data_IF_641763617637
#
_entry.id   IF_641763617637
#
_cell.length_a   1.000
_cell.length_b   1.000
_cell.length_c   1.000
_cell.angle_alpha   90.00
_cell.angle_beta   90.00
_cell.angle_gamma   90.00
#
_symmetry.space_group_name_H-M   'P 1'
#
loop_
_entity.id
_entity.type
_entity.pdbx_description
1 polymer ?
#
# COMPACT_ATOMS: atom_id res chain seq x y z
N UNK A 1 0.11 -11.35 14.30
CA UNK A 1 0.26 -10.70 12.90
C UNK A 1 -0.96 -9.92 13.02
N UNK A 2 -1.56 -8.29 12.91
CA UNK A 2 -3.05 -7.77 12.64
C UNK A 2 -2.98 -7.92 10.78
N UNK A 3 -3.94 -8.52 10.48
CA UNK A 3 -4.43 -9.03 9.21
C UNK A 3 -5.09 -7.88 8.99
N UNK A 4 -5.30 -7.32 7.59
CA UNK A 4 -6.02 -6.27 6.74
C UNK A 4 -6.95 -6.92 5.68
N UNK A 5 -8.16 -6.35 5.74
CA UNK A 5 -8.95 -7.11 5.00
C UNK A 5 -9.49 -5.79 3.62
N UNK A 6 -9.74 -6.54 2.94
CA UNK A 6 -10.17 -5.05 1.90
C UNK A 6 -11.76 -6.01 2.00
N UNK A 7 -12.59 -4.65 1.60
CA UNK A 7 -14.24 -4.68 2.12
C UNK A 7 -14.61 -4.87 0.57
N UNK A 8 -13.79 -4.96 -0.37
CA UNK A 8 -14.45 -4.96 -1.87
C UNK A 8 -14.29 -6.52 -2.39
N UNK A 9 -12.78 -7.21 -1.78
CA UNK A 9 -12.41 -8.43 -2.27
C UNK A 9 -12.36 -9.72 -1.27
N UNK A 10 -12.36 -9.14 -0.14
CA UNK A 10 -12.66 -10.33 1.18
C UNK A 10 -11.57 -11.19 1.42
N UNK A 11 -10.24 -10.64 1.14
CA UNK A 11 -8.94 -11.74 1.67
C UNK A 11 -8.45 -10.65 2.75
N UNK A 12 -7.72 -11.78 3.13
CA UNK A 12 -6.88 -10.99 4.55
C UNK A 12 -5.61 -11.00 3.75
N UNK A 13 -4.67 -9.95 3.94
CA UNK A 13 -3.64 -9.28 3.95
C UNK A 13 -2.79 -9.33 4.95
N UNK A 14 -1.53 -9.49 5.18
CA UNK A 14 -0.12 -8.59 5.90
C UNK A 14 -0.19 -7.33 5.19
N UNK A 15 0.72 -6.57 5.86
CA UNK A 15 0.70 -5.48 5.25
C UNK A 15 1.10 -4.85 3.54
N UNK A 16 2.62 -5.74 3.43
CA UNK A 16 2.77 -5.68 2.13
C UNK A 16 1.64 -6.20 1.07
N UNK A 17 1.36 -7.18 1.01
CA UNK A 17 0.14 -7.83 0.19
C UNK A 17 -0.94 -6.82 0.70
N UNK A 18 -1.34 -6.03 0.88
CA UNK A 18 -2.45 -4.92 1.16
C UNK A 18 -1.86 -3.96 0.32
N UNK A 19 -0.55 -3.30 0.58
CA UNK A 19 0.09 -2.55 -0.05
C UNK A 19 -0.18 -2.96 -1.77
N UNK A 20 0.01 -4.07 -2.48
CA UNK A 20 0.10 -4.86 -3.36
C UNK A 20 -1.58 -5.07 -4.00
N UNK A 21 -2.22 -5.24 -3.01
CA UNK A 21 -3.63 -5.17 -3.29
C UNK A 21 -4.26 -4.13 -4.10
N UNK A 22 -3.88 -2.93 -3.02
CA UNK A 22 -4.13 -1.70 -3.63
C UNK A 22 -3.21 -1.17 -4.96
N UNK A 23 -2.35 -1.05 -4.84
CA UNK A 23 -1.29 -0.79 -5.97
C UNK A 23 -2.21 -1.65 -6.94
N UNK A 24 -2.46 -2.95 -7.29
CA UNK A 24 -3.44 -3.63 -8.13
C UNK A 24 -4.84 -3.05 -8.73
N UNK A 25 -5.50 -3.29 -7.64
CA UNK A 25 -7.09 -2.84 -8.08
C UNK A 25 -7.66 -1.32 -7.51
N UNK A 26 -7.19 -1.10 -6.60
CA UNK A 26 -7.29 0.53 -6.19
C UNK A 26 -6.92 1.86 -6.99
N UNK A 27 -5.58 1.43 -7.50
CA UNK A 27 -4.37 2.43 -7.56
C UNK A 27 -4.09 2.04 -9.93
N UNK A 28 -5.02 0.99 -9.98
CA UNK A 28 -4.30 0.30 -11.35
C UNK A 28 -3.87 0.91 -12.57
N UNK A 29 -4.44 2.23 -12.22
CA UNK A 29 -4.11 3.58 -13.54
C UNK A 29 -2.65 4.30 -13.37
N UNK A 30 -2.28 3.75 -12.16
CA UNK A 30 -0.78 4.43 -12.09
C UNK A 30 0.35 3.55 -12.69
N UNK A 31 0.78 3.44 -13.46
CA UNK A 31 2.17 2.38 -14.31
C UNK A 31 2.88 3.47 -13.30
N UNK A 32 3.54 2.15 -13.27
CA UNK A 32 5.23 2.59 -12.76
C UNK A 32 6.46 1.33 -12.97
N UNK A 33 7.72 1.54 -13.34
CA UNK A 33 8.43 0.83 -14.25
C UNK A 33 9.41 0.00 -13.93
N UNK A 34 8.99 -0.27 -12.15
CA UNK A 34 9.68 -1.40 -11.60
C UNK A 34 8.75 -2.41 -10.28
N UNK A 35 9.40 -4.12 -10.60
CA UNK A 35 8.59 -4.67 -9.68
C UNK A 35 8.50 -4.43 -8.02
N UNK A 36 7.75 -4.15 -7.37
CA UNK A 36 7.68 -4.01 -6.07
C UNK A 36 7.86 -4.98 -5.13
N UNK A 37 8.35 -4.26 -3.72
CA UNK A 37 8.82 -4.61 -2.82
C UNK A 37 10.35 -4.97 -2.80
N UNK A 38 10.41 -5.26 -4.15
CA UNK A 38 12.22 -5.00 -4.62
C UNK A 38 13.28 -3.82 -4.12
N UNK A 39 14.22 -4.26 -3.72
CA UNK A 39 14.80 -3.23 -2.86
C UNK A 39 15.57 -2.60 -4.43
N UNK A 40 15.86 -1.32 -4.66
CA UNK A 40 16.43 -0.78 -6.25
C UNK A 40 17.72 -0.11 -5.69
N UNK A 41 17.99 0.33 -6.45
CA UNK A 41 19.95 0.74 -5.91
C UNK A 41 20.13 1.64 -5.08
N UNK A 42 19.19 2.48 -4.59
CA UNK A 42 19.12 3.46 -3.46
C UNK A 42 18.73 3.18 -2.61
N UNK A 43 18.22 1.54 -2.16
CA UNK A 43 17.90 0.96 -1.02
C UNK A 43 16.24 1.58 -0.71
N UNK A 44 15.78 1.56 -2.00
CA UNK A 44 14.65 2.06 -1.78
C UNK A 44 13.73 0.43 -2.08
N UNK A 45 12.48 0.36 -0.89
CA UNK A 45 11.55 -1.03 -1.28
C UNK A 45 10.61 -0.31 -2.07
N UNK A 46 10.03 0.54 -1.60
CA UNK A 46 8.17 0.96 -1.90
C UNK A 46 8.77 2.40 -2.48
N UNK A 47 7.42 2.63 -3.16
CA UNK A 47 7.27 3.65 -4.61
C UNK A 47 6.07 4.45 -4.53
N UNK A 48 5.62 5.44 -3.31
CA UNK A 48 4.06 6.17 -3.61
C UNK A 48 3.46 5.58 -4.99
N UNK A 49 2.23 4.94 -5.07
CA UNK A 49 2.19 4.96 -6.74
C UNK A 49 1.09 6.75 -6.81
N UNK A 50 0.45 6.60 -5.86
CA UNK A 50 -0.70 8.54 -5.78
C UNK A 50 -0.06 9.71 -5.97
N UNK A 51 0.99 10.08 -5.60
CA UNK A 51 1.58 11.12 -4.78
C UNK A 51 2.24 11.93 -6.28
N UNK A 52 1.11 12.76 -6.66
CA UNK A 52 1.70 13.92 -7.85
C UNK A 52 2.11 15.48 -7.20
N UNK A 53 3.66 14.79 -7.25
CA UNK A 53 5.20 15.79 -6.73
C UNK A 53 6.39 15.25 -7.36
N UNK A 54 6.76 16.33 -8.23
CA UNK A 54 7.68 16.73 -8.85
C UNK A 54 9.31 16.50 -8.42
N UNK A 55 9.47 16.54 -6.59
CA UNK A 55 10.36 15.85 -6.16
C UNK A 55 10.66 14.27 -6.27
N UNK A 56 10.99 13.65 -7.02
CA UNK A 56 11.56 12.57 -6.86
C UNK A 56 11.69 12.12 -5.16
N UNK A 57 12.18 12.08 -4.27
CA UNK A 57 13.00 11.75 -2.90
C UNK A 57 11.47 11.42 -1.92
N UNK A 58 10.41 12.29 -2.46
CA UNK A 58 9.52 11.84 -1.41
C UNK A 58 8.67 11.11 -1.95
N UNK A 59 8.94 10.13 -2.60
CA UNK A 59 8.03 8.90 -2.71
C UNK A 59 8.99 7.24 -2.54
N UNK A 60 9.82 7.84 -1.95
CA UNK A 60 10.29 6.08 -2.07
C UNK A 60 10.22 6.05 -0.11
N UNK A 61 10.00 4.53 0.35
CA UNK A 61 10.14 3.97 1.46
C UNK A 61 10.74 2.41 1.43
N UNK A 62 11.43 2.44 2.74
CA UNK A 62 12.76 1.37 3.06
C UNK A 62 11.89 0.23 3.69
N UNK A 63 11.00 0.46 3.97
CA UNK A 63 9.77 -0.52 5.24
C UNK A 63 8.41 -0.65 4.58
N UNK A 64 7.88 -1.86 4.62
CA UNK A 64 6.37 -1.94 3.92
C UNK A 64 5.15 -0.81 5.57
N UNK A 65 6.00 -0.75 6.62
CA UNK A 65 5.26 -0.02 7.54
C UNK A 65 5.63 1.59 7.27
N UNK A 66 6.26 1.83 6.61
CA UNK A 66 6.48 2.93 5.88
C UNK A 66 5.77 3.70 4.92
N UNK A 67 5.86 2.95 4.22
CA UNK A 67 4.80 3.00 2.72
C UNK A 67 3.63 3.08 3.24
N UNK A 68 2.99 2.17 4.14
CA UNK A 68 1.48 2.13 4.62
C UNK A 68 1.38 3.31 5.51
N UNK A 69 2.16 3.98 6.33
CA UNK A 69 1.69 4.83 6.72
C UNK A 69 1.78 6.20 6.31
N UNK A 70 2.47 6.23 5.02
CA UNK A 70 2.29 7.14 3.95
C UNK A 70 0.95 6.79 3.21
N UNK A 71 0.88 6.33 2.98
CA UNK A 71 -0.63 6.01 1.76
C UNK A 71 -1.87 6.06 2.86
N UNK A 72 -1.67 5.81 4.60
CA UNK A 72 -2.65 6.27 5.28
C UNK A 72 -2.70 7.87 5.54
N UNK A 73 -1.42 8.49 6.09
CA UNK A 73 -1.85 9.96 6.15
C UNK A 73 -2.27 10.74 4.78
N UNK A 74 -1.54 10.30 3.41
CA UNK A 74 -1.35 11.07 2.22
C UNK A 74 -2.28 10.59 1.10
N UNK A 75 -3.15 9.72 1.43
CA UNK A 75 -4.14 8.61 0.41
C UNK A 75 -5.20 7.97 1.15
N UNK A 76 -5.49 8.58 2.25
CA UNK A 76 -6.45 7.93 3.03
C UNK A 76 -7.63 7.00 2.12
N UNK A 77 -8.34 8.26 0.92
CA UNK A 77 -9.12 7.56 0.11
C UNK A 77 -9.01 6.06 -0.58
N UNK A 78 -7.96 5.69 -1.10
CA UNK A 78 -7.21 4.81 -1.70
C UNK A 78 -7.13 3.51 -0.65
N UNK A 79 -6.75 3.93 0.73
CA UNK A 79 -6.58 2.76 1.92
C UNK A 79 -7.98 2.60 2.50
N UNK A 80 -9.43 3.27 2.52
CA UNK A 80 -10.02 3.00 2.82
C UNK A 80 -11.24 2.00 2.60
N UNK A 81 -10.61 1.32 1.96
CA UNK A 81 -11.26 -0.07 1.78
C UNK A 81 -10.52 -0.89 2.36
N UNK A 82 -9.30 -0.94 3.15
CA UNK A 82 -8.43 -1.74 3.52
C UNK A 82 -8.63 -1.26 5.31
N UNK A 83 -9.58 -2.63 6.25
CA UNK A 83 -10.04 -2.55 7.58
C UNK A 83 -8.94 -3.93 8.37
N UNK A 84 -8.63 -3.15 9.74
CA UNK A 84 -8.65 -4.46 10.21
C UNK A 84 -9.30 -5.54 10.72
N UNK A 85 -8.65 -6.95 9.84
CA UNK A 85 -9.50 -7.66 10.55
C UNK A 85 -9.12 -8.30 12.40
N UNK A 86 -10.76 -7.58 12.49
CA UNK A 86 -10.89 -7.73 13.72
C UNK A 86 -11.31 -8.95 14.00
N UNK A 87 -10.72 -10.32 14.65
CA UNK A 87 -10.63 -11.61 15.38
C UNK A 87 -12.34 -11.60 15.28
N UNK A 88 -12.88 -12.20 13.89
CA UNK A 88 -14.28 -12.90 14.14
C UNK A 88 -15.26 -12.20 14.56
N UNK A 89 -15.61 -10.92 14.34
CA UNK A 89 -17.05 -10.11 14.16
C UNK A 89 -17.67 -10.45 12.92
N UNK A 90 -18.26 -11.17 12.69
CA UNK A 90 -19.92 -11.29 12.04
C UNK A 90 -20.79 -10.80 12.60
N UNK A 91 -21.22 -9.35 12.20
CA UNK A 91 -21.92 -8.52 13.02
C UNK A 91 -23.06 -8.52 11.34
#
# INVERSE_FOLDING_TARGET
MQALTCTQHGDDFDVREAIEHIRRFHASFIKRHRLPGEIDAHGHMWYCFDCDCDVKDHRSYDTDNAMWAHLKSKHETIVDCMVRSEDGILL
#
